data_IF_594324493273
#
_entry.id   IF_594324493273
#
_cell.length_a   1.000
_cell.length_b   1.000
_cell.length_c   1.000
_cell.angle_alpha   90.00
_cell.angle_beta   90.00
_cell.angle_gamma   90.00
#
_symmetry.space_group_name_H-M   'P 1'
#
loop_
_entity.id
_entity.type
_entity.pdbx_description
1 polymer ?
#
# COMPACT_ATOMS: atom_id res chain seq x y z
N UNK A 1 -15.61 19.10 -17.47
CA UNK A 1 -15.46 17.52 -17.94
C UNK A 1 -14.25 17.01 -18.80
N UNK A 2 -13.41 16.21 -18.27
CA UNK A 2 -12.22 15.53 -19.07
C UNK A 2 -13.57 14.83 -20.03
N UNK A 3 -12.72 15.21 -21.85
CA UNK A 3 -13.15 14.14 -22.79
C UNK A 3 -13.22 12.50 -22.27
N UNK A 4 -12.55 12.27 -21.20
CA UNK A 4 -12.40 10.76 -20.70
C UNK A 4 -13.65 10.45 -20.05
N UNK A 5 -14.06 10.99 -19.42
CA UNK A 5 -15.51 10.53 -18.77
C UNK A 5 -16.89 10.56 -19.30
N UNK A 6 -16.85 11.06 -20.54
CA UNK A 6 -18.15 11.24 -21.77
C UNK A 6 -18.87 9.93 -21.48
N UNK A 7 -20.17 9.54 -21.63
CA UNK A 7 -21.00 8.63 -21.42
C UNK A 7 -21.03 7.48 -23.20
N UNK A 8 -20.25 7.99 -23.54
CA UNK A 8 -19.41 7.21 -25.07
C UNK A 8 -18.31 7.08 -25.14
N UNK A 9 -17.23 7.54 -24.47
CA UNK A 9 -16.12 7.06 -23.91
C UNK A 9 -16.21 6.13 -22.66
N UNK A 10 -17.16 5.51 -22.35
CA UNK A 10 -17.65 4.64 -21.24
C UNK A 10 -17.98 3.73 -22.12
N UNK A 11 -18.82 3.52 -22.75
CA UNK A 11 -19.29 2.69 -23.69
C UNK A 11 -18.15 1.58 -24.28
N UNK A 12 -17.08 2.50 -25.46
CA UNK A 12 -15.64 2.00 -25.50
C UNK A 12 -15.18 1.22 -24.63
N UNK A 13 -14.97 1.65 -24.00
CA UNK A 13 -14.28 1.17 -22.43
C UNK A 13 -14.65 -0.28 -22.60
N UNK A 14 -15.81 -0.08 -21.91
CA UNK A 14 -16.17 -1.54 -21.12
C UNK A 14 -16.26 -2.93 -22.13
N UNK A 15 -15.75 -2.35 -23.73
CA UNK A 15 -15.49 -3.34 -24.78
C UNK A 15 -13.88 -3.69 -24.68
N UNK A 16 -13.09 -3.22 -24.09
CA UNK A 16 -11.57 -3.16 -23.37
C UNK A 16 -11.60 -4.88 -22.65
N UNK A 17 -10.43 -5.98 -23.55
CA UNK A 17 -10.58 -6.92 -22.92
C UNK A 17 -9.74 -6.61 -21.49
N UNK A 18 -9.47 -7.52 -20.64
CA UNK A 18 -9.35 -7.47 -19.19
C UNK A 18 -7.49 -8.35 -19.66
N UNK A 19 -6.91 -7.78 -18.80
CA UNK A 19 -5.32 -7.63 -19.16
C UNK A 19 -4.98 -9.15 -18.26
N UNK A 20 -4.11 -10.06 -18.61
CA UNK A 20 -3.58 -11.27 -18.19
C UNK A 20 -2.45 -10.90 -17.19
N UNK A 21 -2.95 -11.41 -16.09
CA UNK A 21 -1.60 -11.31 -14.42
C UNK A 21 -0.93 -12.53 -14.90
N UNK A 22 0.25 -12.46 -15.44
CA UNK A 22 0.80 -13.75 -15.32
C UNK A 22 1.57 -14.03 -14.21
N UNK A 23 1.49 -15.56 -14.05
CA UNK A 23 1.92 -16.73 -13.44
C UNK A 23 3.25 -17.60 -13.22
N UNK A 24 4.12 -17.56 -12.54
CA UNK A 24 4.67 -18.75 -12.40
C UNK A 24 3.90 -20.23 -12.88
N UNK A 25 4.77 -21.38 -13.22
CA UNK A 25 4.33 -22.33 -14.19
C UNK A 25 4.00 -23.07 -12.70
N UNK A 26 3.17 -24.23 -12.48
CA UNK A 26 2.86 -24.69 -11.02
C UNK A 26 4.14 -25.31 -10.62
N UNK A 27 4.68 -26.28 -12.04
CA UNK A 27 5.44 -27.31 -11.94
C UNK A 27 6.57 -26.48 -11.22
N UNK A 28 7.36 -25.21 -11.05
CA UNK A 28 8.31 -24.58 -10.45
C UNK A 28 7.97 -24.44 -9.14
N UNK A 29 6.62 -23.23 -9.12
CA UNK A 29 6.57 -22.40 -8.33
C UNK A 29 6.13 -23.65 -6.57
N UNK A 30 5.83 -24.79 -6.56
CA UNK A 30 5.72 -25.62 -5.45
C UNK A 30 7.47 -25.93 -5.07
N UNK A 31 8.11 -25.54 -5.51
CA UNK A 31 9.28 -26.32 -5.12
C UNK A 31 10.06 -25.00 -4.33
N UNK A 32 9.45 -23.30 -4.20
CA UNK A 32 10.08 -22.45 -3.63
C UNK A 32 9.12 -21.89 -2.94
N UNK A 33 9.10 -20.37 -2.60
CA UNK A 33 8.72 -19.13 -1.76
C UNK A 33 8.20 -18.67 -2.67
N UNK A 34 8.70 -18.16 -3.70
CA UNK A 34 8.89 -17.13 -4.47
C UNK A 34 7.47 -16.56 -4.97
N UNK A 35 7.31 -15.05 -5.22
CA UNK A 35 5.26 -14.61 -5.50
C UNK A 35 5.61 -15.50 -6.73
N UNK A 36 3.88 -16.22 -6.84
CA UNK A 36 3.48 -16.83 -7.80
C UNK A 36 3.42 -16.19 -8.97
N UNK A 37 2.12 -14.39 -8.41
CA UNK A 37 1.87 -13.63 -9.69
C UNK A 37 2.87 -12.44 -9.81
N UNK A 38 3.48 -12.43 -11.29
CA UNK A 38 4.30 -11.93 -11.60
C UNK A 38 4.17 -9.79 -12.00
N UNK A 39 2.89 -10.11 -11.76
CA UNK A 39 2.18 -8.64 -11.61
C UNK A 39 2.46 -8.08 -13.25
N UNK A 40 2.01 -6.80 -13.66
CA UNK A 40 2.10 -6.25 -15.20
C UNK A 40 3.14 -5.95 -15.76
N UNK A 41 4.00 -5.88 -16.62
CA UNK A 41 4.47 -5.09 -17.55
C UNK A 41 4.23 -3.73 -17.73
N UNK A 42 4.54 -3.00 -18.20
CA UNK A 42 4.23 -1.33 -18.48
C UNK A 42 3.01 -1.04 -19.63
N UNK A 43 3.56 -2.16 -20.61
CA UNK A 43 2.17 -2.43 -21.49
C UNK A 43 0.53 -2.61 -21.12
N UNK A 44 0.90 -3.66 -20.58
CA UNK A 44 -0.23 -4.47 -19.89
C UNK A 44 -1.33 -3.63 -18.89
N UNK A 45 0.04 -2.36 -18.11
CA UNK A 45 -0.44 -2.03 -17.07
C UNK A 45 -1.23 -0.76 -17.89
N UNK A 46 -0.90 0.16 -18.35
CA UNK A 46 -1.55 0.86 -18.91
C UNK A 46 -2.76 0.61 -19.75
N UNK A 47 -2.50 -0.87 -20.90
CA UNK A 47 -3.64 -1.10 -21.08
C UNK A 47 -5.20 -1.51 -20.22
N UNK A 48 -4.46 -2.00 -19.33
CA UNK A 48 -5.65 -2.46 -18.13
C UNK A 48 -6.34 -1.12 -17.43
N UNK A 49 -5.25 -0.45 -16.71
CA UNK A 49 -6.36 0.99 -16.28
C UNK A 49 -6.88 1.91 -17.53
N UNK A 50 -6.55 1.79 -18.54
CA UNK A 50 -7.69 2.40 -20.04
C UNK A 50 -9.03 1.54 -19.94
N UNK A 51 -9.04 0.60 -18.89
CA UNK A 51 -10.61 0.19 -18.69
C UNK A 51 -11.64 0.58 -17.55
N UNK A 52 -10.73 1.73 -17.11
CA UNK A 52 -11.26 2.09 -15.68
C UNK A 52 -12.16 3.49 -16.53
N UNK A 53 -13.61 3.07 -16.15
CA UNK A 53 -14.62 4.33 -16.66
C UNK A 53 -14.76 5.47 -16.25
N UNK A 54 -13.57 5.72 -15.56
CA UNK A 54 -13.87 6.82 -14.69
C UNK A 54 -14.93 7.49 -14.01
N UNK A 55 -15.25 6.40 -13.22
CA UNK A 55 -17.14 6.86 -12.44
C UNK A 55 -17.56 7.84 -11.54
N UNK A 56 -18.38 8.77 -12.23
CA UNK A 56 -18.15 10.23 -11.29
C UNK A 56 -18.62 9.35 -10.07
N UNK A 57 -19.38 8.64 -9.33
CA UNK A 57 -19.60 8.44 -8.27
C UNK A 57 -18.83 7.53 -7.59
N UNK A 58 -17.43 6.99 -7.76
CA UNK A 58 -16.39 6.52 -7.22
C UNK A 58 -16.43 5.24 -6.16
N UNK A 59 -17.61 4.45 -6.73
CA UNK A 59 -17.92 3.25 -5.57
C UNK A 59 -16.28 2.44 -5.02
N UNK A 60 -15.43 2.47 -5.65
CA UNK A 60 -14.07 1.93 -5.86
C UNK A 60 -13.66 2.33 -4.58
N UNK A 61 -13.39 3.93 -4.49
CA UNK A 61 -12.74 4.86 -3.19
C UNK A 61 -13.85 4.71 -1.97
N UNK A 62 -14.73 4.75 -2.27
CA UNK A 62 -15.87 4.38 -1.18
C UNK A 62 -15.26 3.07 -0.39
N UNK A 63 -15.60 1.44 -1.55
CA UNK A 63 -15.04 0.60 -0.50
C UNK A 63 -13.52 0.51 -0.28
N UNK A 64 -12.60 1.11 -0.45
CA UNK A 64 -11.34 1.62 0.12
C UNK A 64 -11.71 2.03 1.50
N UNK A 65 -11.00 1.07 2.12
CA UNK A 65 -10.97 1.84 3.91
C UNK A 65 -10.10 2.70 3.95
N UNK A 66 -9.15 2.85 2.82
CA UNK A 66 -7.91 3.82 2.68
C UNK A 66 -8.50 5.48 2.50
N UNK A 67 -9.79 4.99 1.64
CA UNK A 67 -10.30 5.98 0.32
C UNK A 67 -9.32 6.21 -0.10
N UNK A 68 -8.03 5.59 -1.38
CA UNK A 68 -7.29 5.65 -2.35
C UNK A 68 -7.70 6.86 -3.02
N UNK A 69 -7.67 7.54 -3.97
CA UNK A 69 -7.86 7.88 -4.92
C UNK A 69 -7.59 7.24 -6.59
N UNK A 70 -8.44 6.35 -6.58
CA UNK A 70 -8.05 4.96 -7.45
C UNK A 70 -8.12 5.89 -8.68
N UNK A 71 -9.52 6.68 -9.09
CA UNK A 71 -9.86 7.30 -10.65
C UNK A 71 -8.25 8.00 -10.96
N UNK A 72 -7.46 9.19 -10.09
CA UNK A 72 -6.68 9.89 -10.71
C UNK A 72 -5.21 8.70 -10.79
N UNK A 73 -5.39 8.12 -9.86
CA UNK A 73 -4.45 6.88 -10.11
C UNK A 73 -4.31 6.05 -11.21
N UNK A 74 -5.25 5.56 -11.77
CA UNK A 74 -5.73 4.72 -13.33
C UNK A 74 -6.06 6.07 -14.03
N UNK A 75 -5.70 6.99 -13.72
CA UNK A 75 -5.30 8.12 -14.66
C UNK A 75 -3.85 8.48 -14.88
N UNK A 76 -3.23 8.45 -14.56
CA UNK A 76 -1.40 8.58 -14.03
C UNK A 76 -0.99 7.27 -14.83
N UNK A 77 -1.53 6.43 -14.28
CA UNK A 77 -1.11 4.93 -15.23
C UNK A 77 -1.37 4.55 -16.81
N UNK A 78 -3.00 5.13 -17.19
CA UNK A 78 -2.96 4.99 -18.52
C UNK A 78 -2.25 6.20 -19.22
N UNK A 79 -1.67 7.07 -18.58
CA UNK A 79 -0.60 7.67 -19.19
C UNK A 79 0.90 8.18 -19.28
N UNK A 80 1.01 6.62 -18.45
CA UNK A 80 2.38 6.27 -18.71
C UNK A 80 3.19 6.56 -17.50
N UNK A 81 2.37 7.47 -16.52
CA UNK A 81 3.04 8.43 -14.94
C UNK A 81 2.82 7.69 -13.94
N UNK A 82 3.81 6.73 -14.09
CA UNK A 82 3.57 5.75 -12.64
C UNK A 82 4.01 6.13 -11.79
N UNK A 83 5.20 7.32 -11.17
CA UNK A 83 5.75 7.24 -10.11
C UNK A 83 5.08 8.31 -9.91
N UNK A 84 3.72 9.18 -10.40
CA UNK A 84 2.70 9.90 -10.19
C UNK A 84 1.67 9.25 -9.17
N UNK A 85 1.19 7.91 -9.79
CA UNK A 85 0.46 7.22 -9.51
C UNK A 85 1.16 6.06 -8.28
N UNK A 86 2.30 6.29 -7.97
CA UNK A 86 2.37 5.62 -6.96
C UNK A 86 2.37 6.77 -5.96
N UNK A 87 2.68 7.73 -5.71
CA UNK A 87 2.41 9.08 -5.17
C UNK A 87 1.22 8.81 -4.95
N UNK A 88 0.14 8.89 -5.80
CA UNK A 88 -1.39 8.99 -4.87
C UNK A 88 -1.61 7.83 -4.19
N UNK A 89 -1.21 6.57 -4.19
CA UNK A 89 -1.62 5.86 -3.49
C UNK A 89 -0.93 5.86 -2.10
N UNK A 90 0.86 6.46 -2.24
CA UNK A 90 1.60 7.09 -1.12
C UNK A 90 0.55 8.04 0.17
N UNK A 91 -0.26 8.89 -0.90
CA UNK A 91 -0.77 10.12 0.27
C UNK A 91 -1.86 9.44 1.16
N UNK A 92 -2.31 8.26 1.25
CA UNK A 92 -3.35 7.83 1.87
C UNK A 92 -2.57 6.44 2.77
N UNK A 93 -1.83 5.72 2.23
CA UNK A 93 -1.44 4.89 2.52
C UNK A 93 0.10 4.29 2.86
N UNK A 94 0.63 4.77 4.28
CA UNK A 94 2.07 3.93 4.20
C UNK A 94 2.36 3.09 3.49
N UNK A 95 1.86 2.09 3.39
CA UNK A 95 2.04 0.79 2.74
C UNK A 95 1.28 0.24 2.09
N UNK A 96 1.32 1.26 0.58
CA UNK A 96 0.81 0.63 -0.54
C UNK A 96 1.34 -0.76 -1.35
N UNK A 97 2.41 -1.00 -1.07
CA UNK A 97 3.55 -2.38 -1.24
C UNK A 97 2.91 -3.26 -1.01
N UNK A 98 2.40 -3.18 0.59
CA UNK A 98 1.63 -4.18 0.76
C UNK A 98 0.06 -4.69 0.84
N UNK A 99 -0.51 -3.31 0.88
CA UNK A 99 -2.22 -3.06 0.18
C UNK A 99 -2.29 -4.11 -0.82
N UNK A 100 -1.55 -3.57 -1.58
CA UNK A 100 -1.74 -4.01 -3.22
C UNK A 100 -1.34 -5.81 -3.53
N UNK A 101 -1.07 -6.06 -2.22
CA UNK A 101 -0.39 -8.02 -2.33
C UNK A 101 -1.16 -8.59 -1.57
N UNK A 102 -2.14 -8.30 -0.28
CA UNK A 102 -2.71 -8.83 0.73
C UNK A 102 -4.37 -8.44 0.96
N UNK A 103 -4.68 -7.25 0.10
CA UNK A 103 -6.16 -7.07 0.41
C UNK A 103 -6.74 -7.51 -0.09
N UNK A 104 -8.15 -8.06 0.24
CA UNK A 104 -8.95 -9.09 -0.23
C UNK A 104 -9.84 -8.37 -1.43
N UNK A 105 -9.02 -7.62 -2.88
CA UNK A 105 -9.81 -6.78 -3.70
C UNK A 105 -11.43 -6.95 -3.87
N UNK A 106 -11.42 -8.45 -3.80
CA UNK A 106 -12.89 -8.90 -4.21
C UNK A 106 -13.81 -8.67 -3.24
N UNK A 107 -13.54 -7.89 -1.99
CA UNK A 107 -14.51 -7.92 -1.74
C UNK A 107 -14.54 -6.30 -0.97
N UNK A 108 -13.52 -5.16 -1.83
CA UNK A 108 -13.27 -4.42 -1.87
C UNK A 108 -13.19 -3.40 -2.86
N UNK A 109 -12.25 -2.99 -2.68
CA UNK A 109 -12.44 -1.98 -4.47
C UNK A 109 -12.82 -2.56 -5.55
N UNK A 110 -12.44 -3.72 -6.03
CA UNK A 110 -12.63 -4.54 -7.46
C UNK A 110 -14.25 -5.08 -7.30
N UNK A 111 -13.96 -5.42 -5.84
CA UNK A 111 -16.10 -5.89 -5.78
C UNK A 111 -16.80 -4.58 -5.94
N UNK A 112 -16.58 -3.47 -5.60
CA UNK A 112 -17.30 -2.39 -5.98
C UNK A 112 -17.25 -1.73 -6.99
N UNK A 113 -16.23 -2.26 -7.72
CA UNK A 113 -16.18 -1.85 -9.18
C UNK A 113 -17.48 -1.70 -10.59
N UNK A 114 -17.60 -0.52 -11.16
CA UNK A 114 -18.73 -0.99 -11.67
C UNK A 114 -18.55 -1.53 -13.45
N UNK A 115 -17.33 -1.57 -13.78
CA UNK A 115 -16.65 -2.79 -14.95
C UNK A 115 -17.30 -4.15 -14.56
N UNK A 116 -17.11 -4.47 -13.04
CA UNK A 116 -17.50 -5.63 -12.61
C UNK A 116 -18.84 -6.34 -12.94
N UNK A 117 -19.69 -5.69 -13.24
CA UNK A 117 -21.14 -5.22 -13.49
C UNK A 117 -21.27 -6.08 -15.35
N UNK A 118 -20.40 -5.90 -15.77
CA UNK A 118 -20.41 -6.33 -17.60
C UNK A 118 -19.14 -7.16 -17.96
N UNK A 119 -18.04 -6.71 -17.55
CA UNK A 119 -16.68 -7.81 -17.63
C UNK A 119 -16.15 -7.67 -16.44
N UNK A 120 -14.75 -8.31 -16.17
CA UNK A 120 -14.15 -8.48 -15.20
C UNK A 120 -14.22 -7.01 -14.84
N UNK A 121 -13.68 -6.71 -13.15
CA UNK A 121 -13.27 -5.61 -12.88
C UNK A 121 -12.43 -5.19 -13.17
N UNK A 122 -11.60 -3.75 -13.51
CA UNK A 122 -10.13 -3.38 -13.54
C UNK A 122 -9.04 -4.07 -12.48
N UNK A 123 -8.42 -4.58 -12.77
CA UNK A 123 -7.43 -5.56 -11.75
C UNK A 123 -6.59 -4.09 -10.69
N UNK A 124 -7.42 -3.42 -10.33
CA UNK A 124 -6.75 -2.43 -9.09
C UNK A 124 -5.93 -2.52 -8.19
N UNK A 125 -5.54 -4.27 -7.57
CA UNK A 125 -4.61 -4.54 -6.77
C UNK A 125 -3.09 -4.98 -7.62
N UNK A 126 -3.79 -5.13 -8.56
CA UNK A 126 -2.39 -5.62 -9.58
C UNK A 126 -1.85 -4.25 -9.85
N UNK A 127 -2.54 -3.64 -10.62
CA UNK A 127 -2.55 -1.94 -11.00
C UNK A 127 -1.51 -1.11 -9.50
N UNK A 128 -1.92 -0.72 -8.40
CA UNK A 128 -1.22 -0.80 -6.95
C UNK A 128 -0.12 -1.40 -7.12
N UNK A 129 -0.29 -2.48 -7.27
CA UNK A 129 1.43 -3.70 -7.28
C UNK A 129 2.56 -2.95 -8.04
N UNK A 130 2.24 -2.78 -9.32
CA UNK A 130 2.61 -2.66 -10.61
C UNK A 130 3.27 -0.74 -10.25
N UNK A 131 2.65 0.11 -9.94
CA UNK A 131 2.94 1.26 -9.65
C UNK A 131 4.18 1.21 -8.46
N UNK A 132 4.08 0.92 -7.51
CA UNK A 132 4.68 0.46 -5.87
C UNK A 132 5.78 -0.32 -6.22
N UNK A 133 6.34 -1.37 -7.25
CA UNK A 133 7.08 -2.02 -7.60
C UNK A 133 8.16 -1.13 -8.31
N UNK A 134 7.38 -0.49 -9.51
CA UNK A 134 8.24 0.53 -10.49
C UNK A 134 8.61 1.91 -9.60
N UNK A 135 8.03 2.42 -8.71
CA UNK A 135 8.58 3.24 -7.95
C UNK A 135 9.61 2.90 -7.49
N UNK A 136 9.87 1.78 -6.63
CA UNK A 136 10.93 1.08 -5.57
C UNK A 136 11.98 1.08 -6.31
N UNK A 137 11.99 0.24 -7.70
CA UNK A 137 13.29 -0.24 -8.35
C UNK A 137 13.40 1.47 -9.33
N UNK A 138 12.78 2.50 -9.93
CA UNK A 138 13.49 3.58 -10.39
C UNK A 138 13.16 5.19 -9.42
N UNK A 139 12.91 5.17 -8.16
CA UNK A 139 13.23 6.09 -7.47
C UNK A 139 13.69 5.77 -5.84
N UNK A 140 15.20 6.56 -5.60
CA UNK A 140 15.40 6.90 -4.28
C UNK A 140 14.35 7.20 -3.64
N UNK A 141 13.72 6.55 -2.29
CA UNK A 141 12.51 6.58 -1.65
C UNK A 141 12.95 7.70 -0.94
N UNK A 142 12.42 8.94 -1.10
CA UNK A 142 12.86 10.42 -0.30
C UNK A 142 12.32 10.17 1.20
N UNK A 143 13.28 10.75 2.03
CA UNK A 143 12.91 11.29 3.38
C UNK A 143 11.45 12.22 3.38
N UNK A 144 10.35 11.40 4.19
CA UNK A 144 8.96 12.29 3.97
C UNK A 144 9.55 13.40 5.24
N UNK A 145 8.53 14.33 3.95
CA UNK A 145 8.75 15.92 4.55
C UNK A 145 8.15 15.85 6.05
N UNK A 146 8.56 16.54 7.24
CA UNK A 146 8.20 16.15 8.44
C UNK A 146 7.89 18.38 8.73
N UNK A 147 6.97 18.15 9.31
CA UNK A 147 6.42 19.47 9.92
C UNK A 147 7.27 20.19 10.73
N UNK A 148 8.19 21.30 11.01
CA UNK A 148 9.51 21.75 11.98
C UNK A 148 8.71 21.03 13.62
N UNK A 149 10.12 20.97 13.90
CA UNK A 149 9.47 19.87 15.64
C UNK A 149 8.25 20.82 16.09
N UNK A 150 7.68 19.54 16.63
CA UNK A 150 6.44 19.67 17.66
C UNK A 150 6.55 19.89 18.64
N UNK A 151 7.94 19.47 19.62
CA UNK A 151 8.65 19.35 21.09
C UNK A 151 7.91 18.23 21.77
N UNK A 152 6.73 17.77 21.08
CA UNK A 152 5.83 16.39 21.38
C UNK A 152 6.72 15.09 21.30
N UNK A 153 7.01 14.14 22.19
CA UNK A 153 7.19 12.77 22.17
C UNK A 153 5.91 11.77 22.81
N UNK A 154 5.69 11.02 21.46
CA UNK A 154 5.05 9.37 21.66
C UNK A 154 5.89 8.10 22.16
N UNK A 155 5.60 7.39 22.68
CA UNK A 155 5.50 5.93 22.66
C UNK A 155 4.46 5.20 21.62
N UNK A 156 5.14 4.40 20.70
CA UNK A 156 4.25 3.61 19.73
C UNK A 156 4.79 1.95 20.31
N UNK A 157 3.36 1.28 20.26
CA UNK A 157 4.00 -0.23 21.22
C UNK A 157 3.61 -1.53 20.21
N UNK A 158 4.31 -2.01 19.55
CA UNK A 158 4.39 -2.60 18.44
C UNK A 158 4.29 -2.16 17.30
N UNK A 159 5.22 -2.76 16.07
CA UNK A 159 5.68 -2.93 14.78
C UNK A 159 5.05 -3.11 13.69
N UNK A 160 4.13 -3.63 14.14
CA UNK A 160 2.55 -4.20 12.71
C UNK A 160 2.38 -2.93 12.57
N UNK A 161 1.30 -3.28 11.22
CA UNK A 161 0.50 -2.14 10.35
C UNK A 161 0.15 -1.15 10.95
N UNK A 162 0.07 -1.23 12.37
CA UNK A 162 -0.90 -0.22 12.82
C UNK A 162 0.14 0.48 13.47
N UNK A 163 1.27 0.19 14.13
CA UNK A 163 2.29 1.35 14.83
C UNK A 163 2.95 1.53 13.94
N UNK A 164 3.17 1.26 12.57
CA UNK A 164 4.21 1.92 11.50
C UNK A 164 3.75 3.08 11.02
N UNK A 165 2.15 2.20 10.65
CA UNK A 165 0.84 3.49 10.18
C UNK A 165 1.03 4.70 11.42
N UNK A 166 1.06 4.94 12.45
CA UNK A 166 0.16 5.52 13.55
C UNK A 166 2.09 6.78 13.29
N UNK A 167 3.59 5.88 13.36
CA UNK A 167 4.47 6.41 13.62
C UNK A 167 4.74 7.48 12.30
N UNK A 168 3.95 6.71 11.14
CA UNK A 168 4.17 7.83 9.95
C UNK A 168 3.94 8.80 10.08
N UNK A 169 2.28 8.62 10.52
CA UNK A 169 1.65 9.78 10.79
C UNK A 169 2.12 11.22 11.37
N UNK A 170 2.73 10.61 13.25
CA UNK A 170 3.50 11.42 13.84
C UNK A 170 4.72 12.04 14.02
N UNK A 171 5.31 11.38 12.84
CA UNK A 171 6.63 11.80 12.31
C UNK A 171 6.47 13.00 11.35
N UNK A 172 5.41 12.83 10.32
CA UNK A 172 4.93 13.80 9.53
C UNK A 172 4.12 15.14 10.21
N UNK A 173 3.62 14.98 11.23
CA UNK A 173 3.32 15.71 11.90
C UNK A 173 4.48 16.66 12.92
N UNK A 174 5.67 16.16 13.15
CA UNK A 174 6.80 16.77 13.26
C UNK A 174 7.36 15.89 14.98
N UNK A 175 6.58 15.43 15.47
CA UNK A 175 6.18 14.30 16.69
C UNK A 175 7.64 13.34 17.08
N UNK A 176 8.82 13.70 17.87
CA UNK A 176 9.06 12.46 18.07
C UNK A 176 8.66 11.16 18.26
N UNK A 177 8.78 9.53 17.52
CA UNK A 177 7.83 8.44 18.12
C UNK A 177 9.31 7.62 18.56
N UNK A 178 9.26 6.89 19.78
CA UNK A 178 9.85 5.57 20.21
C UNK A 178 8.85 4.16 19.69
N UNK A 179 9.42 3.45 18.87
CA UNK A 179 9.02 2.08 18.40
C UNK A 179 9.33 1.17 19.32
N UNK A 180 8.48 0.60 20.29
CA UNK A 180 8.52 -0.38 21.11
C UNK A 180 8.24 -2.26 20.38
N UNK A 181 9.06 -3.00 20.19
CA UNK A 181 8.54 -4.11 19.58
C UNK A 181 9.50 -5.41 20.13
N UNK A 182 8.35 -6.33 20.46
CA UNK A 182 8.90 -7.04 21.49
C UNK A 182 9.61 -8.96 20.49
N UNK A 183 9.33 -8.60 19.38
CA UNK A 183 10.19 -9.68 18.51
C UNK A 183 10.86 -9.49 18.25
N UNK A 184 11.60 -10.45 17.22
CA UNK A 184 13.25 -9.78 17.14
C UNK A 184 13.78 -9.24 15.92
N UNK A 185 12.75 -8.97 14.96
CA UNK A 185 12.27 -8.11 13.80
C UNK A 185 11.09 -7.26 13.75
N UNK A 186 10.88 -6.07 13.50
CA UNK A 186 10.08 -5.38 13.10
C UNK A 186 8.81 -5.74 11.90
N UNK A 187 7.88 -5.01 12.02
CA UNK A 187 6.68 -5.32 10.95
C UNK A 187 5.66 -6.03 11.50
N UNK A 188 5.58 -7.34 12.40
CA UNK A 188 4.51 -8.00 12.96
C UNK A 188 4.34 -9.07 12.21
N UNK A 189 2.72 -9.05 11.71
CA UNK A 189 2.06 -10.08 10.64
C UNK A 189 2.92 -10.08 9.47
N UNK A 190 3.05 -8.49 9.04
CA UNK A 190 4.25 -8.67 7.52
C UNK A 190 5.32 -9.50 7.99
N UNK A 191 6.07 -9.21 8.75
CA UNK A 191 7.66 -10.04 8.35
C UNK A 191 7.12 -11.39 9.11
N UNK A 192 6.28 -11.71 9.83
CA UNK A 192 6.20 -13.42 10.63
C UNK A 192 5.44 -14.20 10.13
N UNK A 193 3.99 -13.82 9.23
CA UNK A 193 2.73 -14.47 9.04
C UNK A 193 2.45 -14.52 7.47
N UNK A 194 3.10 -13.13 6.40
CA UNK A 194 2.49 -13.12 5.17
C UNK A 194 3.33 -13.81 4.20
N UNK A 195 2.38 -14.82 3.32
CA UNK A 195 2.72 -15.59 2.50
C UNK A 195 2.93 -15.30 0.68
N UNK A 196 2.46 -13.92 0.62
CA UNK A 196 2.28 -13.22 -0.39
C UNK A 196 3.31 -12.50 -0.93
N UNK A 197 4.52 -12.35 0.35
CA UNK A 197 5.63 -11.80 0.14
C UNK A 197 6.52 -12.45 0.71
N UNK A 198 8.36 -12.56 0.18
CA UNK A 198 9.08 -13.00 0.86
C UNK A 198 9.13 -12.55 2.23
N UNK A 199 9.66 -12.97 3.20
CA UNK A 199 10.32 -12.77 4.77
C UNK A 199 11.04 -11.77 4.90
N UNK A 200 12.01 -11.79 3.91
CA UNK A 200 13.07 -10.81 3.87
C UNK A 200 12.76 -9.45 3.14
N UNK A 201 11.84 -9.47 2.19
CA UNK A 201 10.98 -8.29 1.64
C UNK A 201 10.39 -7.44 2.43
N UNK A 202 9.33 -8.20 3.63
CA UNK A 202 8.44 -7.47 4.27
C UNK A 202 9.66 -6.82 5.70
N UNK A 203 10.76 -7.90 6.06
CA UNK A 203 11.34 -6.89 6.88
C UNK A 203 11.99 -6.07 6.29
N UNK A 204 12.60 -5.92 4.99
CA UNK A 204 12.91 -5.18 4.08
C UNK A 204 12.42 -3.58 4.11
N UNK A 205 10.88 -3.75 4.04
CA UNK A 205 9.86 -2.68 4.26
C UNK A 205 9.85 -1.93 4.80
N UNK A 206 9.89 -2.86 6.45
CA UNK A 206 9.59 -2.77 7.97
C UNK A 206 10.78 -1.75 8.43
N UNK A 207 12.52 -2.16 7.26
CA UNK A 207 13.61 -1.29 8.05
C UNK A 207 13.94 -0.18 6.92
N UNK A 208 13.24 -0.20 5.70
CA UNK A 208 13.45 0.57 4.90
C UNK A 208 12.20 2.16 5.74
N UNK A 209 11.44 1.95 6.09
CA UNK A 209 10.73 2.84 6.65
C UNK A 209 11.57 3.52 7.85
N UNK A 210 12.12 2.55 9.00
CA UNK A 210 13.13 2.81 10.22
C UNK A 210 13.49 3.35 9.41
N UNK A 211 14.77 3.04 8.22
CA UNK A 211 15.81 4.29 8.08
C UNK A 211 15.96 5.56 7.61
N UNK A 212 14.28 5.57 7.03
CA UNK A 212 13.85 7.19 5.92
C UNK A 212 13.66 7.75 7.63
N UNK A 213 13.21 7.34 8.81
CA UNK A 213 12.36 8.49 9.67
C UNK A 213 13.28 8.90 11.04
N UNK A 214 14.15 9.35 10.72
CA UNK A 214 14.95 9.63 12.05
C UNK A 214 15.06 10.03 13.31
N UNK A 215 14.51 9.72 14.31
CA UNK A 215 13.76 9.63 15.29
C UNK A 215 12.99 9.03 16.15
N UNK A 216 12.96 7.55 15.94
CA UNK A 216 12.78 6.30 16.52
C UNK A 216 13.37 5.71 16.59
N UNK A 217 13.41 5.06 18.18
CA UNK A 217 14.58 4.03 18.54
C UNK A 217 14.02 2.56 18.89
N UNK A 218 14.27 1.41 18.37
CA UNK A 218 13.78 0.17 18.45
C UNK A 218 14.40 -0.43 20.34
N UNK A 219 12.84 -0.76 21.20
CA UNK A 219 13.26 -1.49 22.38
C UNK A 219 12.84 -2.66 22.56
N UNK A 220 13.52 -3.55 22.64
CA UNK A 220 13.15 -5.21 23.00
C UNK A 220 12.58 -5.70 24.62
N UNK A 221 13.09 -5.30 25.09
CA UNK A 221 13.19 -5.47 26.85
C UNK A 221 12.55 -4.40 27.29
N UNK A 222 11.33 -3.77 27.16
CA UNK A 222 10.91 -2.78 27.73
C UNK A 222 9.53 -2.87 28.39
N UNK A 223 9.26 -2.72 30.10
CA UNK A 223 8.49 -2.96 30.82
C UNK A 223 7.59 -1.75 30.55
N UNK A 224 6.63 -1.43 29.76
CA UNK A 224 6.39 -0.24 28.96
C UNK A 224 5.03 0.21 30.51
N UNK A 225 5.44 1.55 31.11
CA UNK A 225 5.24 2.30 32.16
C UNK A 225 4.30 3.20 30.83
N UNK A 226 3.03 3.72 30.51
CA UNK A 226 2.27 4.49 30.61
C UNK A 226 2.94 6.10 31.18
N UNK A 227 3.53 7.00 30.07
CA UNK A 227 3.92 8.53 30.26
C UNK A 227 5.30 8.55 31.42
N UNK A 228 6.40 7.61 30.97
CA UNK A 228 7.80 7.73 31.33
C UNK A 228 8.14 9.44 30.63
N UNK A 229 7.80 10.12 30.93
CA UNK A 229 8.16 11.50 30.46
C UNK A 229 7.50 11.92 29.31
N UNK A 230 6.47 11.02 28.50
CA UNK A 230 6.39 11.34 27.05
C UNK A 230 5.05 11.94 27.32
N UNK A 231 4.36 12.73 26.07
CA UNK A 231 2.89 13.49 25.81
C UNK A 231 2.32 12.63 25.03
N UNK A 232 2.33 10.97 24.74
CA UNK A 232 1.27 10.18 24.57
C UNK A 232 1.88 9.01 24.52
N UNK A 233 0.95 7.49 24.28
CA UNK A 233 1.56 6.48 24.17
C UNK A 233 0.16 5.86 22.77
N UNK A 234 0.36 4.87 22.07
CA UNK A 234 -0.28 4.36 20.91
C UNK A 234 -0.04 3.00 21.40
N UNK A 235 -1.06 1.90 21.67
CA UNK A 235 -1.10 0.45 21.89
C UNK A 235 -1.32 -0.21 20.76
N UNK A 236 -0.50 -1.14 20.09
CA UNK A 236 -0.71 -2.15 19.13
C UNK A 236 -0.35 -3.26 18.94
N UNK A 237 -0.69 -3.73 20.25
CA UNK A 237 -0.31 -5.56 20.25
C UNK A 237 -1.43 -6.73 19.93
N UNK A 238 -1.29 -7.60 19.29
CA UNK A 238 -2.31 -8.36 18.60
C UNK A 238 -2.61 -9.09 19.45
N UNK A 239 -4.04 -8.96 20.48
CA UNK A 239 -4.43 -9.90 21.58
C UNK A 239 -4.87 -11.06 21.13
N UNK A 240 -4.15 -12.64 20.89
CA UNK A 240 -4.69 -13.64 20.51
C UNK A 240 -6.11 -13.32 21.40
N UNK A 241 -7.45 -13.73 21.19
CA UNK A 241 -8.59 -13.73 21.08
C UNK A 241 -8.99 -15.50 20.97
#
# INVERSE_FOLDING_TARGET
MTEQGSPDSRKSKVKLPPQVIPRRPVEERIHDFLPVSLGFDESSAVAEAERCLSCPKQPCVTACPLHNDIPTAMRHIAEGQFIEAAAVYRNTSTMPYICSRVCPQENLCEGACVLGKRSQPVALGALERFVTDYARTHTVQATPEHRGASGKSVAVIGTGPAGLSVADRLLKLGHTVTLYEAWPHPGGWLAYATCSLLPRENRGQAEAFLTRHPGWRLQRDHVFTPLQGGDGFYLALLQRS
#
